data_IF_841424602611
#
_entry.id   IF_841424602611
#
_cell.length_a   1.000
_cell.length_b   1.000
_cell.length_c   1.000
_cell.angle_alpha   90.00
_cell.angle_beta   90.00
_cell.angle_gamma   90.00
#
_symmetry.space_group_name_H-M   'P 1'
#
loop_
_entity.id
_entity.type
_entity.pdbx_description
1 polymer ?
#
# COMPACT_ATOMS: atom_id res chain seq x y z
N UNK A 1 5.87 -10.64 -14.66
CA UNK A 1 6.45 -10.58 -13.03
C UNK A 1 5.57 -9.68 -12.13
N UNK A 2 5.10 -10.29 -10.94
CA UNK A 2 4.54 -10.22 -10.25
C UNK A 2 4.65 -8.78 -9.21
N UNK A 3 3.77 -7.95 -8.73
CA UNK A 3 3.73 -7.12 -7.58
C UNK A 3 3.67 -7.31 -6.80
N UNK A 4 4.93 -6.76 -6.09
CA UNK A 4 4.48 -7.39 -4.41
C UNK A 4 3.98 -6.39 -3.75
N UNK A 5 3.04 -6.97 -3.10
CA UNK A 5 2.11 -5.78 -2.56
C UNK A 5 2.05 -6.31 -1.04
N UNK A 6 1.98 -5.09 -0.39
CA UNK A 6 1.23 -5.72 1.32
C UNK A 6 0.13 -4.93 1.93
N UNK A 7 -0.50 -5.12 2.55
CA UNK A 7 -1.52 -4.53 2.98
C UNK A 7 -1.37 -4.24 4.47
N UNK A 8 -2.03 -2.19 4.85
CA UNK A 8 -2.01 -2.36 6.18
C UNK A 8 -3.25 -1.67 6.65
N UNK A 9 -4.21 -2.21 7.80
CA UNK A 9 -5.33 -1.73 8.22
C UNK A 9 -5.50 -1.93 9.17
N UNK A 10 -6.05 -1.00 10.38
CA UNK A 10 -6.44 -1.61 11.84
C UNK A 10 -7.96 -2.69 12.08
N UNK A 11 -8.71 -2.59 10.69
CA UNK A 11 -10.02 -3.58 10.87
C UNK A 11 -9.51 -4.50 9.78
N UNK A 12 -9.97 -6.12 10.43
CA UNK A 12 -9.53 -7.15 10.44
C UNK A 12 -10.23 -7.29 9.24
N UNK A 13 -12.04 -6.95 9.54
CA UNK A 13 -12.71 -7.19 7.83
C UNK A 13 -12.35 -6.57 7.40
N UNK A 14 -11.15 -5.30 6.52
CA UNK A 14 -11.40 -4.79 5.78
C UNK A 14 -9.67 -5.45 5.30
N UNK A 15 -9.29 -5.83 6.16
CA UNK A 15 -7.76 -6.69 5.95
C UNK A 15 -7.88 -7.81 5.14
N UNK A 16 -8.84 -8.38 5.42
CA UNK A 16 -9.38 -10.27 4.48
C UNK A 16 -10.36 -9.19 3.83
N UNK A 17 -10.73 -7.79 3.30
CA UNK A 17 -11.45 -7.49 1.89
C UNK A 17 -10.27 -7.63 0.89
N UNK A 18 -9.38 -6.73 1.14
CA UNK A 18 -8.30 -6.65 0.84
C UNK A 18 -7.16 -7.40 0.21
N UNK A 19 -6.76 -8.45 1.13
CA UNK A 19 -6.27 -9.64 1.14
C UNK A 19 -6.97 -10.39 0.13
N UNK A 20 -8.37 -10.68 -0.56
CA UNK A 20 -9.19 -11.45 -1.06
C UNK A 20 -8.89 -11.25 -2.33
N UNK A 21 -9.11 -9.82 -2.72
CA UNK A 21 -9.10 -8.98 -3.72
C UNK A 21 -7.74 -9.12 -4.54
N UNK A 22 -6.85 -9.40 -3.39
CA UNK A 22 -5.08 -9.06 -4.08
C UNK A 22 -4.98 -10.32 -4.32
N UNK A 23 -5.40 -11.57 -3.65
CA UNK A 23 -5.17 -12.69 -4.13
C UNK A 23 -5.26 -13.29 -4.99
N UNK A 24 -6.90 -13.12 -5.54
CA UNK A 24 -7.08 -13.32 -7.18
C UNK A 24 -6.57 -12.74 -7.89
N UNK A 25 -5.37 -11.54 -7.90
CA UNK A 25 -4.96 -11.31 -8.90
C UNK A 25 -3.45 -12.16 -9.47
N UNK A 26 -3.53 -12.58 -10.19
CA UNK A 26 -2.38 -13.34 -10.87
C UNK A 26 -1.08 -12.72 -10.98
N UNK A 27 -1.22 -11.29 -10.56
CA UNK A 27 -0.20 -10.47 -11.57
C UNK A 27 0.37 -10.15 -10.12
N UNK A 28 -0.51 -10.46 -8.61
CA UNK A 28 0.09 -9.72 -7.42
C UNK A 28 0.80 -10.52 -6.45
N UNK A 29 1.75 -10.87 -6.14
CA UNK A 29 2.45 -11.24 -4.80
C UNK A 29 2.01 -10.42 -3.50
N UNK A 30 0.81 -11.38 -2.80
CA UNK A 30 0.94 -10.35 -1.65
C UNK A 30 1.70 -11.06 -0.53
N UNK A 31 2.56 -10.12 -0.10
CA UNK A 31 4.00 -10.38 0.78
C UNK A 31 3.69 -10.42 2.05
N UNK A 32 2.32 -9.37 2.39
CA UNK A 32 2.28 -9.48 4.08
C UNK A 32 0.97 -8.74 4.32
N UNK A 33 0.56 -8.52 5.56
CA UNK A 33 -0.77 -7.58 6.03
C UNK A 33 -0.29 -7.28 7.26
N UNK A 34 -0.66 -6.17 7.88
CA UNK A 34 -0.30 -5.77 9.22
C UNK A 34 -1.71 -5.03 9.61
N UNK A 35 -1.61 -4.91 11.09
CA UNK A 35 -2.29 -3.89 12.11
C UNK A 35 -2.10 -3.02 11.81
N UNK A 36 -0.68 -2.78 12.00
CA UNK A 36 -0.20 -1.64 12.65
C UNK A 36 1.13 -1.07 11.67
N UNK A 37 1.22 0.40 11.48
CA UNK A 37 2.10 0.77 10.47
C UNK A 37 3.60 0.82 10.95
N UNK A 38 3.83 0.73 11.89
CA UNK A 38 5.45 0.07 12.42
C UNK A 38 6.07 -0.84 11.98
N UNK A 39 5.19 -2.04 11.89
CA UNK A 39 5.30 -3.31 11.18
C UNK A 39 5.54 -3.66 10.20
N UNK A 40 4.86 -2.72 9.13
CA UNK A 40 4.50 -2.84 7.91
C UNK A 40 5.93 -1.61 7.57
N UNK A 41 6.35 -0.72 8.16
CA UNK A 41 7.52 -0.18 8.13
C UNK A 41 8.67 -0.42 8.08
N UNK A 42 8.79 -1.63 8.90
CA UNK A 42 10.01 -2.28 9.49
C UNK A 42 9.75 -3.71 8.56
N UNK A 43 8.86 -3.95 7.96
CA UNK A 43 8.93 -5.08 6.67
C UNK A 43 9.44 -4.16 5.82
N UNK A 44 9.23 -2.99 5.28
CA UNK A 44 9.55 -2.64 3.62
C UNK A 44 10.93 -2.44 4.03
N UNK A 45 11.53 -2.36 5.35
CA UNK A 45 13.07 -1.94 4.97
C UNK A 45 13.99 -3.07 5.05
N UNK A 46 13.03 -4.31 5.07
CA UNK A 46 14.12 -5.83 5.20
C UNK A 46 13.49 -6.16 3.83
N UNK A 47 12.46 -6.34 3.30
CA UNK A 47 12.23 -6.99 2.07
C UNK A 47 11.90 -6.27 1.09
N UNK A 48 11.95 -6.59 -0.09
CA UNK A 48 11.15 -5.98 -1.27
C UNK A 48 9.96 -6.12 -1.89
N UNK A 49 9.48 -4.41 -1.70
CA UNK A 49 7.96 -4.83 -2.09
C UNK A 49 7.72 -3.33 -2.80
N UNK A 50 6.65 -3.49 -3.70
CA UNK A 50 6.83 -2.61 -4.92
C UNK A 50 5.72 -1.49 -4.45
N UNK A 51 4.85 -2.25 -3.65
CA UNK A 51 3.13 -1.49 -3.42
C UNK A 51 2.51 -1.28 -2.17
N UNK A 52 2.60 -0.68 -1.13
CA UNK A 52 1.69 -0.63 0.12
C UNK A 52 0.42 0.05 0.05
N UNK A 53 -0.45 -1.28 0.18
CA UNK A 53 -2.34 -0.33 0.62
C UNK A 53 -2.38 -0.12 1.86
N UNK A 54 -2.28 1.42 2.49
CA UNK A 54 -2.39 1.82 4.02
C UNK A 54 -3.58 2.37 4.44
N UNK A 55 -3.88 1.77 5.36
CA UNK A 55 -5.43 2.98 5.90
C UNK A 55 -4.46 4.10 6.20
N UNK A 56 -5.43 5.21 6.80
CA UNK A 56 -5.19 6.75 6.93
C UNK A 56 -4.86 6.64 8.75
N UNK A 57 -5.51 6.01 9.16
CA UNK A 57 -6.27 5.92 10.86
C UNK A 57 -5.73 4.76 11.44
N UNK A 58 -4.84 4.36 11.75
CA UNK A 58 -3.89 3.44 11.98
C UNK A 58 -3.79 3.45 13.91
N UNK A 59 -3.51 2.75 14.64
CA UNK A 59 -3.13 2.66 16.22
C UNK A 59 -1.97 3.18 17.01
N UNK A 60 -1.27 3.06 15.78
CA UNK A 60 0.67 3.90 16.30
C UNK A 60 0.52 5.00 15.79
N UNK A 61 1.01 4.88 14.31
CA UNK A 61 0.84 6.63 13.90
C UNK A 61 0.14 6.19 12.10
N UNK A 62 -0.30 7.37 11.69
CA UNK A 62 -1.19 7.57 10.99
C UNK A 62 -0.63 7.04 9.55
N UNK A 63 -1.34 6.38 8.23
CA UNK A 63 -0.54 5.95 7.18
C UNK A 63 -0.29 7.28 6.27
N UNK A 64 -0.86 8.79 6.69
CA UNK A 64 -0.24 9.41 6.25
C UNK A 64 1.74 9.55 6.48
N UNK A 65 2.30 9.51 7.69
CA UNK A 65 3.11 9.48 8.33
C UNK A 65 3.79 8.12 8.03
N UNK A 66 2.98 7.13 8.15
CA UNK A 66 3.90 5.98 7.22
C UNK A 66 4.25 6.16 6.04
N UNK A 67 3.59 6.48 4.90
CA UNK A 67 4.13 7.27 4.04
C UNK A 67 4.87 8.13 3.58
N UNK A 68 5.50 8.76 4.35
CA UNK A 68 6.19 9.74 4.42
C UNK A 68 7.42 9.05 4.88
N UNK A 69 7.55 8.22 5.62
CA UNK A 69 8.80 7.61 5.95
C UNK A 69 9.14 6.55 5.37
N UNK A 70 8.73 5.84 4.61
CA UNK A 70 8.68 5.09 3.39
C UNK A 70 9.45 5.61 2.47
N UNK A 71 8.33 6.76 1.96
CA UNK A 71 9.54 7.64 1.03
C UNK A 71 10.51 7.86 0.89
N UNK A 72 10.88 8.22 2.46
CA UNK A 72 12.28 8.46 2.43
C UNK A 72 13.20 7.43 2.56
N UNK A 73 13.01 6.24 2.41
CA UNK A 73 13.92 4.96 1.79
C UNK A 73 14.49 4.80 0.81
N UNK A 74 15.60 4.19 0.61
CA UNK A 74 15.96 4.24 -0.75
C UNK A 74 15.08 3.46 -1.51
N UNK A 75 15.03 3.81 -3.20
CA UNK A 75 14.19 2.81 -3.46
C UNK A 75 12.73 2.42 -3.16
N UNK A 76 11.79 3.16 -2.69
CA UNK A 76 11.16 3.14 -2.00
C UNK A 76 10.05 2.83 -3.07
N UNK A 77 8.61 1.54 -1.77
CA UNK A 77 7.82 1.26 -2.99
C UNK A 77 6.46 2.67 -2.48
N UNK A 78 5.54 2.66 -3.78
CA UNK A 78 4.82 3.57 -3.81
C UNK A 78 3.68 2.99 -2.55
N UNK A 79 3.08 4.08 -2.23
CA UNK A 79 2.03 4.19 -1.60
C UNK A 79 0.66 4.36 -1.54
N UNK A 80 -0.61 3.32 -1.86
CA UNK A 80 -1.71 4.05 -1.86
C UNK A 80 -2.37 4.05 -0.45
N UNK A 81 -2.92 5.42 0.16
CA UNK A 81 -4.06 5.21 1.05
C UNK A 81 -5.40 5.22 0.78
N UNK A 82 -5.76 4.52 2.16
CA UNK A 82 -7.34 4.09 1.95
C UNK A 82 -8.04 4.79 3.24
N UNK A 83 -9.17 5.82 3.15
CA UNK A 83 -9.75 6.27 3.95
C UNK A 83 -10.66 6.58 3.98
N UNK A 84 -11.53 6.66 5.04
CA UNK A 84 -13.34 6.74 5.43
C UNK A 84 -13.29 8.03 5.47
N UNK A 85 -12.42 8.61 5.65
CA UNK A 85 -12.61 9.87 5.57
C UNK A 85 -11.70 11.14 4.68
N UNK A 86 -12.87 11.92 3.67
CA UNK A 86 -12.24 12.49 2.56
C UNK A 86 -11.11 13.52 2.13
N UNK A 87 -11.31 14.32 3.84
CA UNK A 87 -10.13 15.29 4.40
C UNK A 87 -8.95 15.25 3.91
N UNK A 88 -8.46 13.73 4.17
CA UNK A 88 -7.25 13.41 4.17
C UNK A 88 -6.65 13.22 2.86
N UNK A 89 -7.66 13.28 1.68
CA UNK A 89 -6.86 13.12 0.37
C UNK A 89 -6.11 14.46 -0.09
N UNK A 90 -5.79 15.85 0.71
CA UNK A 90 -5.11 16.30 0.37
C UNK A 90 -3.57 16.17 1.10
N UNK A 91 -3.70 15.55 2.15
CA UNK A 91 -2.54 15.64 2.70
C UNK A 91 -1.86 14.65 1.91
N UNK A 92 -2.34 13.19 1.46
CA UNK A 92 -2.11 12.51 0.34
C UNK A 92 -1.79 13.17 -0.91
N UNK A 93 -2.22 13.98 -1.03
CA UNK A 93 -1.60 14.71 -2.21
C UNK A 93 -0.02 15.08 -2.08
N UNK A 94 -0.48 16.13 -0.87
CA UNK A 94 1.13 16.51 -0.61
C UNK A 94 2.24 15.77 -0.22
N UNK A 95 2.15 14.51 0.44
CA UNK A 95 3.29 13.39 0.23
C UNK A 95 3.83 12.75 -0.84
N UNK A 96 2.62 13.28 -1.96
CA UNK A 96 2.66 12.58 -3.63
C UNK A 96 2.67 10.87 -3.12
N UNK A 97 1.91 10.57 -2.41
CA UNK A 97 1.12 9.30 -2.30
C UNK A 97 0.51 9.13 -3.87
N UNK A 98 0.77 7.44 -4.59
CA UNK A 98 0.60 7.32 -5.46
C UNK A 98 -0.95 7.32 -5.59
N UNK A 99 -1.62 6.75 -4.99
CA UNK A 99 -2.91 7.11 -5.17
C UNK A 99 -3.84 7.57 -3.57
N UNK A 100 -5.23 7.75 -3.41
CA UNK A 100 -5.99 7.87 -2.38
C UNK A 100 -7.56 7.12 -3.18
N UNK A 101 -7.89 5.71 -2.14
CA UNK A 101 -9.29 5.12 -2.28
C UNK A 101 -9.98 5.61 -0.93
N UNK A 102 -11.34 6.27 -1.60
CA UNK A 102 -12.19 6.48 -0.25
C UNK A 102 -13.14 4.97 0.11
N UNK A 103 -13.04 4.92 1.39
CA UNK A 103 -13.59 3.68 1.71
C UNK A 103 -15.21 4.30 2.23
N UNK A 104 -16.35 3.03 1.68
CA UNK A 104 -15.67 1.67 1.54
C UNK A 104 -15.51 1.34 -0.51
N UNK A 105 -14.27 1.05 -0.25
CA UNK A 105 -13.92 0.53 -1.69
C UNK A 105 -14.59 -0.74 -2.54
N UNK A 106 -14.51 -0.69 -3.69
CA UNK A 106 -14.87 -1.98 -4.41
C UNK A 106 -13.91 -2.70 -4.88
N UNK A 107 -14.21 -3.92 -5.52
CA UNK A 107 -13.07 -4.29 -6.32
C UNK A 107 -12.19 -3.86 -7.55
N UNK A 108 -13.11 -3.43 -8.26
CA UNK A 108 -12.88 -2.33 -9.32
C UNK A 108 -11.64 -1.56 -9.42
N UNK A 109 -12.13 -0.58 -7.70
CA UNK A 109 -10.55 0.60 -7.46
C UNK A 109 -10.09 -0.18 -7.14
N UNK A 110 -9.53 -0.71 -6.58
CA UNK A 110 -8.17 -1.81 -6.02
C UNK A 110 -7.53 -2.25 -7.39
N UNK A 111 -8.46 -2.77 -8.32
CA UNK A 111 -7.88 -3.26 -9.98
C UNK A 111 -7.23 -1.85 -10.76
N UNK A 112 -8.05 -1.31 -10.48
CA UNK A 112 -7.53 -0.17 -11.67
C UNK A 112 -6.61 0.75 -10.62
N UNK A 113 -6.41 0.99 -9.54
CA UNK A 113 -5.31 1.42 -9.30
C UNK A 113 -4.34 0.56 -9.18
N UNK A 114 -3.88 -0.44 -9.36
CA UNK A 114 -2.79 -1.84 -9.86
C UNK A 114 -2.76 -1.65 -11.17
N UNK A 115 -3.45 -1.29 -12.38
CA UNK A 115 -3.26 -1.26 -13.76
C UNK A 115 -2.49 0.30 -13.87
N UNK A 116 -2.78 0.77 -12.87
CA UNK A 116 -1.64 2.25 -13.22
C UNK A 116 -0.62 2.33 -12.85
N UNK A 117 -0.36 0.77 -11.88
CA UNK A 117 1.22 1.33 -11.23
C UNK A 117 2.15 0.14 -12.27
N UNK A 118 3.25 0.48 -13.07
CA UNK A 118 4.56 -0.17 -13.58
C UNK A 118 5.54 -0.46 -12.82
N UNK A 119 5.95 -1.57 -12.28
CA UNK A 119 6.89 -1.56 -11.90
C UNK A 119 7.96 -1.07 -12.43
N UNK A 120 9.09 -0.91 -11.68
CA UNK A 120 10.70 0.20 -12.21
C UNK A 120 11.41 -1.42 -12.62
N UNK A 121 11.69 -1.28 -14.04
CA UNK A 121 12.38 -1.95 -14.68
C UNK A 121 13.86 -2.74 -13.51
N UNK A 122 13.92 -3.90 -13.71
CA UNK A 122 14.45 -5.11 -12.91
C UNK A 122 15.99 -5.47 -13.82
N UNK A 123 16.96 -5.15 -13.53
CA UNK A 123 18.12 -5.71 -13.98
C UNK A 123 18.14 -7.14 -13.51
N UNK A 124 18.64 -7.90 -14.40
CA UNK A 124 18.80 -9.42 -14.21
C UNK A 124 19.76 -9.85 -13.60
N UNK A 125 20.64 -9.04 -13.40
CA UNK A 125 22.23 -9.16 -12.68
C UNK A 125 22.14 -8.59 -11.38
N UNK A 126 21.06 -7.82 -10.97
CA UNK A 126 21.09 -6.63 -9.74
C UNK A 126 19.59 -7.58 -8.85
N UNK A 127 19.25 -8.33 -9.38
CA UNK A 127 17.46 -8.98 -8.50
C UNK A 127 17.54 -10.26 -8.45
#
# INVERSE_FOLDING_TARGET
MSIRAIVVDNSEELLDKITRILREMEDVELCGSFGEAIAAIQYVKENPVDIVFSDVVMPDISGITLASKIYQLPDPPEVVLLSGIPGFSLEAWKIRAFGFIIKPYTRVQIVDMLNRYTPPPRCPLRC
#
